data_IF_193256736215
#
_entry.id   IF_193256736215
#
_cell.length_a   1.000
_cell.length_b   1.000
_cell.length_c   1.000
_cell.angle_alpha   90.00
_cell.angle_beta   90.00
_cell.angle_gamma   90.00
#
_symmetry.space_group_name_H-M   'P 1'
#
loop_
_entity.id
_entity.type
_entity.pdbx_description
1 polymer ?
#
# COMPACT_ATOMS: atom_id res chain seq x y z
N UNK A 1 -73.30 8.90 19.66
CA UNK A 1 -73.74 8.32 18.05
C UNK A 1 -72.28 7.55 17.84
N UNK A 2 -72.64 6.70 17.21
CA UNK A 2 -70.90 5.74 16.66
C UNK A 2 -70.23 5.07 17.85
N UNK A 3 -70.32 4.02 18.44
CA UNK A 3 -69.95 2.72 18.01
C UNK A 3 -68.60 3.08 17.96
N UNK A 4 -67.42 1.75 18.95
CA UNK A 4 -66.43 1.45 18.34
C UNK A 4 -66.57 0.26 17.30
N UNK A 5 -65.08 -0.46 17.12
CA UNK A 5 -64.72 -1.72 18.09
C UNK A 5 -63.22 -1.84 18.04
N UNK A 6 -62.97 -2.66 18.82
CA UNK A 6 -61.30 -3.29 19.16
C UNK A 6 -61.11 -3.67 18.36
N UNK A 7 -60.03 -4.05 18.02
CA UNK A 7 -59.21 -4.85 17.29
C UNK A 7 -57.70 -5.04 17.70
N UNK A 8 -57.69 -6.73 18.42
CA UNK A 8 -56.99 -7.65 19.04
C UNK A 8 -56.50 -8.08 17.98
N UNK A 9 -54.91 -8.05 17.63
CA UNK A 9 -54.45 -8.71 16.81
C UNK A 9 -52.92 -9.13 17.46
N UNK A 10 -52.68 -10.52 17.92
CA UNK A 10 -51.93 -11.17 18.73
C UNK A 10 -50.24 -11.35 18.27
N UNK A 11 -49.54 -11.66 19.01
CA UNK A 11 -48.23 -11.96 18.64
C UNK A 11 -48.70 -13.15 17.68
N UNK A 12 -47.14 -13.45 16.88
CA UNK A 12 -46.21 -14.30 16.66
C UNK A 12 -45.15 -14.12 15.76
N UNK A 13 -43.97 -14.28 16.03
CA UNK A 13 -42.56 -13.95 16.32
C UNK A 13 -42.08 -14.32 14.95
N UNK A 14 -40.99 -13.46 14.23
CA UNK A 14 -40.46 -13.43 13.43
C UNK A 14 -38.87 -13.87 13.47
N UNK A 15 -38.08 -14.61 13.23
CA UNK A 15 -36.90 -15.23 13.72
C UNK A 15 -35.80 -14.30 12.45
N UNK A 16 -34.84 -14.23 13.90
CA UNK A 16 -33.22 -13.94 13.71
C UNK A 16 -32.77 -14.84 13.23
N UNK A 17 -32.77 -14.87 12.02
CA UNK A 17 -31.59 -15.18 10.87
C UNK A 17 -30.38 -14.77 11.18
N UNK A 18 -29.56 -14.55 12.12
CA UNK A 18 -28.34 -14.52 11.90
C UNK A 18 -27.92 -15.39 10.81
N UNK A 19 -27.73 -14.83 9.50
CA UNK A 19 -26.77 -15.35 8.42
C UNK A 19 -25.53 -14.44 8.69
N UNK A 20 -24.74 -15.22 9.54
CA UNK A 20 -23.42 -14.85 9.97
C UNK A 20 -22.41 -14.76 8.49
N UNK A 21 -22.55 -14.13 7.51
CA UNK A 21 -21.77 -13.39 6.41
C UNK A 21 -20.63 -12.97 7.28
N UNK A 22 -19.44 -13.79 7.22
CA UNK A 22 -17.83 -13.17 7.29
C UNK A 22 -18.32 -12.65 5.76
N UNK A 23 -18.72 -11.29 6.13
CA UNK A 23 -17.91 -10.18 4.89
C UNK A 23 -16.60 -9.55 5.59
N UNK A 24 -15.58 -10.52 4.93
CA UNK A 24 -14.38 -10.21 4.68
C UNK A 24 -14.49 -8.23 4.24
N UNK A 25 -15.11 -7.30 4.54
CA UNK A 25 -15.29 -6.27 3.98
C UNK A 25 -13.66 -5.58 4.13
N UNK A 26 -12.82 -6.24 2.62
CA UNK A 26 -11.55 -5.41 2.39
C UNK A 26 -12.14 -4.41 1.81
N UNK A 27 -11.68 -3.27 2.82
CA UNK A 27 -11.92 -1.90 2.89
C UNK A 27 -11.33 -1.36 1.40
N UNK A 28 -12.13 -0.86 0.74
CA UNK A 28 -10.93 -0.34 -0.48
C UNK A 28 -9.96 1.28 0.06
N UNK A 29 -8.91 0.60 -0.02
CA UNK A 29 -8.17 1.88 0.35
C UNK A 29 -7.81 2.37 -1.52
N UNK A 30 -9.00 2.88 -1.73
CA UNK A 30 -8.90 3.91 -2.68
C UNK A 30 -8.07 5.65 -2.44
N UNK A 31 -6.75 5.51 -2.48
CA UNK A 31 -6.27 6.42 -1.58
C UNK A 31 -6.17 7.31 -3.21
N UNK A 32 -6.83 7.41 -4.34
CA UNK A 32 -6.49 7.95 -5.71
C UNK A 32 -5.21 7.92 -6.11
N UNK A 33 -4.57 8.24 -7.53
CA UNK A 33 -3.56 8.16 -8.00
C UNK A 33 -2.68 8.84 -7.43
N UNK A 34 -1.55 8.23 -6.85
CA UNK A 34 -0.89 9.17 -6.16
C UNK A 34 1.23 9.17 -6.74
N UNK A 35 1.19 10.23 -6.63
CA UNK A 35 2.62 11.10 -7.52
C UNK A 35 3.40 10.87 -6.47
N UNK A 36 4.79 10.28 -6.80
CA UNK A 36 6.10 10.02 -5.98
C UNK A 36 7.08 9.86 -6.81
N UNK A 37 8.38 10.52 -6.11
CA UNK A 37 9.87 10.24 -6.46
C UNK A 37 10.19 8.91 -5.08
N UNK A 38 10.07 8.11 -5.75
CA UNK A 38 11.38 7.01 -4.56
C UNK A 38 11.85 6.12 -5.13
N UNK A 39 12.50 5.32 -4.35
CA UNK A 39 13.11 3.64 -5.08
C UNK A 39 11.92 2.78 -4.98
N UNK A 40 12.08 2.16 -6.37
CA UNK A 40 11.43 1.20 -6.83
C UNK A 40 11.65 -0.32 -6.79
N UNK A 41 11.36 -1.31 -6.35
CA UNK A 41 12.59 -2.76 -6.12
C UNK A 41 11.16 -3.76 -6.79
N UNK A 42 11.95 -4.38 -7.61
CA UNK A 42 11.00 -5.71 -8.49
C UNK A 42 10.62 -6.38 -7.69
N UNK A 43 10.51 -6.41 -5.66
CA UNK A 43 10.25 -8.02 -5.09
C UNK A 43 10.31 -6.93 -3.46
N UNK A 44 9.82 -7.78 -2.50
CA UNK A 44 9.76 -7.12 -0.91
C UNK A 44 11.15 -6.99 -0.70
N UNK A 45 11.65 -8.60 -0.98
CA UNK A 45 12.97 -8.85 -0.38
C UNK A 45 13.96 -8.01 -0.38
N UNK A 46 13.89 -7.25 -1.97
CA UNK A 46 15.34 -6.62 -2.39
C UNK A 46 14.80 -5.55 -1.43
N UNK A 47 13.67 -4.62 -1.64
CA UNK A 47 13.05 -2.67 -0.94
C UNK A 47 13.32 -3.33 0.81
N UNK A 48 13.17 -4.58 1.41
CA UNK A 48 13.88 -4.57 2.99
C UNK A 48 14.80 -4.56 3.15
N UNK A 49 16.14 -5.26 2.47
CA UNK A 49 16.74 -5.36 2.30
C UNK A 49 17.76 -3.81 1.50
N UNK A 50 16.96 -3.00 0.60
CA UNK A 50 17.39 -2.02 1.29
C UNK A 50 16.94 -1.12 2.13
N UNK A 51 15.90 -1.01 3.16
CA UNK A 51 15.97 -0.38 4.26
C UNK A 51 17.19 -1.05 5.07
N UNK A 52 17.13 -2.07 5.11
CA UNK A 52 18.45 -2.59 6.01
C UNK A 52 19.70 -1.99 6.45
N UNK A 53 19.93 -1.99 4.73
CA UNK A 53 21.69 -1.17 4.36
C UNK A 53 21.37 0.11 4.71
N UNK A 54 20.18 0.48 4.90
CA UNK A 54 20.37 1.66 5.06
C UNK A 54 20.33 2.41 6.57
N UNK A 55 19.35 1.32 7.75
CA UNK A 55 19.16 1.59 8.90
C UNK A 55 20.83 1.33 9.56
N UNK A 56 21.70 0.63 8.70
CA UNK A 56 22.98 0.02 9.01
C UNK A 56 23.70 1.63 8.75
N UNK A 57 23.63 2.40 8.25
CA UNK A 57 24.61 4.09 7.46
C UNK A 57 24.83 3.99 6.20
N UNK A 58 24.38 2.96 5.52
CA UNK A 58 25.01 2.85 4.15
C UNK A 58 24.52 4.01 3.47
N UNK A 59 24.67 4.88 2.41
CA UNK A 59 24.39 5.73 1.37
C UNK A 59 23.17 5.07 0.44
N UNK A 60 22.46 5.68 0.01
CA UNK A 60 21.24 5.65 -0.75
C UNK A 60 22.13 4.42 -1.80
N UNK A 61 22.80 5.38 -2.48
CA UNK A 61 22.84 5.08 -4.33
C UNK A 61 23.83 3.81 -3.99
N UNK A 62 24.96 3.08 -2.81
CA UNK A 62 25.62 2.35 -2.19
C UNK A 62 24.63 0.82 -1.73
N UNK A 63 23.79 1.41 -0.93
CA UNK A 63 22.77 0.28 -0.46
C UNK A 63 21.84 -0.22 -1.79
N UNK A 64 21.45 0.13 -2.73
CA UNK A 64 20.76 0.31 -4.09
C UNK A 64 21.89 -0.60 -4.89
N UNK A 65 22.83 -0.16 -5.10
CA UNK A 65 23.94 -0.97 -6.05
C UNK A 65 24.18 -2.22 -5.29
N UNK A 66 24.61 -2.34 -4.26
CA UNK A 66 24.43 -4.06 -3.27
C UNK A 66 23.20 -4.37 -3.43
N UNK A 67 21.88 -4.12 -3.56
CA UNK A 67 20.56 -5.26 -3.78
C UNK A 67 20.82 -4.95 -5.24
N UNK A 68 21.28 -4.30 -5.86
CA UNK A 68 21.04 -5.29 -7.40
C UNK A 68 22.35 -6.07 -7.66
N UNK A 69 23.75 -5.50 -7.12
CA UNK A 69 24.86 -6.70 -7.21
C UNK A 69 23.81 -8.05 -6.53
N UNK A 70 23.79 -8.07 -5.55
CA UNK A 70 23.19 -9.58 -4.57
C UNK A 70 21.89 -9.86 -5.89
N UNK A 71 21.36 -9.16 -6.39
CA UNK A 71 20.13 -9.70 -7.08
C UNK A 71 21.29 -10.19 -8.60
N UNK A 72 22.16 -9.99 -8.71
CA UNK A 72 22.37 -10.37 -10.07
C UNK A 72 21.53 -9.65 -11.27
N UNK A 73 20.94 -8.19 -11.15
CA UNK A 73 20.24 -7.55 -11.74
C UNK A 73 20.59 -6.12 -11.73
N UNK A 74 20.78 -5.11 -12.58
CA UNK A 74 21.29 -3.93 -12.62
C UNK A 74 20.18 -2.93 -12.49
N UNK A 75 18.84 -3.70 -12.62
CA UNK A 75 17.58 -3.25 -12.36
C UNK A 75 16.58 -3.64 -11.47
N UNK A 76 17.27 -4.35 -10.65
CA UNK A 76 16.41 -5.24 -9.35
C UNK A 76 15.87 -3.78 -8.52
N UNK A 77 16.40 -2.68 -8.17
CA UNK A 77 15.71 -1.60 -7.54
C UNK A 77 16.40 -0.45 -8.46
N UNK A 78 15.78 0.58 -8.33
CA UNK A 78 16.04 1.89 -9.29
C UNK A 78 15.30 3.29 -8.65
N UNK A 79 15.35 4.37 -8.56
CA UNK A 79 14.80 5.68 -8.49
C UNK A 79 14.23 6.28 -9.75
N UNK A 80 12.75 6.09 -9.04
CA UNK A 80 11.71 6.49 -10.52
C UNK A 80 10.75 7.57 -9.82
N UNK A 81 10.10 8.81 -10.61
CA UNK A 81 9.25 9.24 -10.23
C UNK A 81 7.80 8.83 -11.30
N UNK A 82 6.74 8.56 -10.11
CA UNK A 82 5.73 7.06 -10.56
C UNK A 82 4.53 7.79 -10.28
N UNK A 83 3.34 7.65 -11.11
CA UNK A 83 2.41 8.02 -10.98
C UNK A 83 1.60 6.36 -10.06
N UNK A 84 0.66 6.10 -9.00
CA UNK A 84 0.67 4.91 -8.57
C UNK A 84 -0.90 4.86 -7.35
N UNK A 85 -0.86 3.58 -7.12
CA UNK A 85 -1.45 3.23 -6.50
C UNK A 85 -1.13 2.72 -5.07
N UNK A 86 -1.60 3.60 -3.60
CA UNK A 86 -0.76 2.52 -2.70
C UNK A 86 -1.41 1.68 -2.39
N UNK A 87 -1.04 0.62 -2.20
CA UNK A 87 -1.61 -1.27 -1.53
C UNK A 87 -1.28 -0.96 -0.10
N UNK A 88 -0.72 -2.24 0.39
CA UNK A 88 -0.83 -2.72 1.80
C UNK A 88 0.91 -2.43 1.84
N UNK A 89 1.42 -2.43 3.30
CA UNK A 89 2.71 -1.59 3.92
C UNK A 89 2.46 -2.91 4.64
N UNK A 90 4.17 -3.42 4.03
CA UNK A 90 4.68 -4.92 4.20
C UNK A 90 5.57 -4.67 5.50
N UNK A 91 6.16 -3.84 5.64
CA UNK A 91 6.90 -2.93 6.69
C UNK A 91 7.27 -2.15 7.20
N UNK A 92 7.57 -1.95 8.06
CA UNK A 92 7.77 -0.36 8.96
C UNK A 92 9.31 -0.79 10.04
N UNK A 93 10.06 0.21 9.05
CA UNK A 93 11.71 0.55 9.83
C UNK A 93 12.07 1.73 10.36
N UNK A 94 12.90 1.87 11.18
CA UNK A 94 13.27 3.37 11.98
C UNK A 94 14.43 3.53 10.72
N UNK A 95 14.89 4.32 10.32
CA UNK A 95 16.35 4.47 9.26
C UNK A 95 16.72 5.76 9.49
N UNK A 96 18.04 5.94 10.49
CA UNK A 96 18.23 6.93 10.62
C UNK A 96 16.99 7.63 12.07
N UNK A 97 16.63 9.10 11.62
CA UNK A 97 15.54 9.89 12.03
C UNK A 97 14.45 9.77 11.69
N UNK A 98 14.12 8.61 10.46
CA UNK A 98 13.35 8.77 9.95
C UNK A 98 12.45 7.39 10.31
N UNK A 99 10.81 7.19 10.49
CA UNK A 99 10.34 6.18 9.70
C UNK A 99 10.15 5.72 8.14
N UNK A 100 10.31 4.70 7.86
CA UNK A 100 10.31 4.29 6.58
C UNK A 100 9.27 3.05 6.34
N UNK A 101 8.87 3.16 5.34
CA UNK A 101 7.63 1.74 5.00
C UNK A 101 8.38 1.26 3.55
N UNK A 102 8.08 0.02 3.51
CA UNK A 102 8.26 -0.87 2.77
C UNK A 102 6.76 -1.03 2.36
N UNK A 103 6.08 -0.21 0.78
CA UNK A 103 4.78 -0.32 0.45
C UNK A 103 4.58 -1.37 -0.77
N UNK A 104 3.45 -1.82 -0.99
CA UNK A 104 3.32 -2.88 -2.07
C UNK A 104 2.48 -1.79 -3.16
N UNK A 105 2.76 -1.05 -3.89
CA UNK A 105 2.60 0.06 -5.14
C UNK A 105 2.10 -0.82 -6.85
N UNK A 106 1.02 0.02 -7.39
CA UNK A 106 0.48 -0.98 -8.66
C UNK A 106 0.94 0.82 -9.57
N UNK A 107 1.71 0.71 -9.98
CA UNK A 107 2.15 1.59 -11.29
C UNK A 107 1.24 2.05 -11.98
N UNK A 108 0.73 3.01 -12.31
CA UNK A 108 -0.18 3.86 -13.47
C UNK A 108 0.39 4.22 -14.61
N UNK A 109 1.61 4.80 -14.24
CA UNK A 109 2.26 5.28 -15.67
C UNK A 109 4.00 6.01 -14.39
N UNK A 110 4.49 6.31 -15.42
CA UNK A 110 6.58 6.43 -14.69
C UNK A 110 6.45 7.75 -15.90
N UNK A 111 7.48 8.44 -15.45
CA UNK A 111 8.40 9.78 -16.00
C UNK A 111 9.60 9.28 -16.98
N UNK A 112 9.52 9.69 -17.76
CA UNK A 112 10.90 9.49 -18.58
C UNK A 112 11.73 10.51 -18.91
N UNK A 113 11.13 11.76 -18.26
CA UNK A 113 12.00 12.79 -18.38
C UNK A 113 11.71 14.15 -18.81
N UNK A 114 10.51 13.94 -19.79
CA UNK A 114 9.77 14.80 -21.27
C UNK A 114 8.11 14.70 -19.89
N UNK A 115 7.50 13.59 -20.56
CA UNK A 115 6.18 13.36 -20.01
C UNK A 115 6.02 11.91 -19.11
N UNK A 116 4.36 12.15 -18.59
CA UNK A 116 3.99 10.70 -18.55
C UNK A 116 3.77 9.55 -19.14
N UNK A 117 4.01 8.51 -19.03
CA UNK A 117 4.00 7.48 -19.79
C UNK A 117 3.00 6.59 -19.14
N UNK A 118 1.85 6.42 -19.48
CA UNK A 118 0.91 4.98 -19.13
C UNK A 118 2.49 3.82 -19.05
N UNK A 119 1.95 2.77 -18.29
CA UNK A 119 2.86 1.54 -18.27
C UNK A 119 1.64 0.74 -18.04
N UNK A 120 2.29 -0.65 -18.94
CA UNK A 120 1.49 -1.69 -18.12
C UNK A 120 1.38 -1.74 -16.77
N UNK A 121 0.11 -1.91 -16.38
CA UNK A 121 -0.31 -2.32 -14.85
C UNK A 121 0.68 -3.30 -14.06
N UNK A 122 1.75 -2.68 -13.59
CA UNK A 122 2.31 -3.91 -12.69
C UNK A 122 2.58 -3.32 -11.32
N UNK A 123 2.91 -4.69 -10.28
CA UNK A 123 2.68 -4.71 -8.92
C UNK A 123 4.60 -4.35 -9.00
N UNK A 124 4.43 -3.33 -7.86
CA UNK A 124 6.11 -3.49 -7.58
C UNK A 124 5.99 -2.85 -6.17
N UNK A 125 7.33 -2.32 -5.45
CA UNK A 125 7.39 -2.16 -3.88
C UNK A 125 8.38 -1.12 -3.68
N UNK A 126 7.55 -0.42 -3.21
CA UNK A 126 8.31 1.18 -3.02
C UNK A 126 8.60 1.02 -1.79
N UNK A 127 10.04 2.23 -1.29
CA UNK A 127 10.29 2.34 -0.40
C UNK A 127 9.75 3.89 0.04
N UNK A 128 8.79 4.05 1.31
CA UNK A 128 8.16 5.12 1.21
C UNK A 128 8.69 6.13 2.53
N UNK A 129 8.84 7.28 2.94
CA UNK A 129 8.73 8.00 4.37
C UNK A 129 7.53 7.57 4.61
N UNK A 130 7.51 7.31 6.00
CA UNK A 130 6.11 7.35 6.88
C UNK A 130 5.33 8.70 6.86
N UNK A 131 4.13 8.46 6.07
CA UNK A 131 3.48 10.06 6.50
C UNK A 131 3.15 10.19 7.98
N UNK A 132 3.68 10.70 8.46
CA UNK A 132 3.94 11.36 10.24
C UNK A 132 4.24 11.15 11.00
N UNK A 133 4.96 11.84 11.82
CA UNK A 133 5.99 11.89 12.99
C UNK A 133 7.65 11.61 12.65
N UNK A 134 8.38 11.99 12.80
CA UNK A 134 9.76 12.58 12.53
C UNK A 134 10.12 11.86 14.18
N UNK A 135 10.84 11.09 14.25
CA UNK A 135 11.05 10.41 15.82
C UNK A 135 12.06 11.51 16.24
#
# INVERSE_FOLDING_TARGET
MRKSPVILFGLTVAAAVVAGGVAHAQQPIDDGAKVGVGMICNSPAQAARFVELRSQGREAQAAMDAVNNEAHDPQACGLAAIAFTKGQTLELKPVANKLVQVVRVNILAGFDGNAWQQVSAMTQYAVMEGEGESI
#
